data_IF_053061788250
#
_entry.id   IF_053061788250
#
_cell.length_a   1.000
_cell.length_b   1.000
_cell.length_c   1.000
_cell.angle_alpha   90.00
_cell.angle_beta   90.00
_cell.angle_gamma   90.00
#
_symmetry.space_group_name_H-M   'P 1'
#
loop_
_entity.id
_entity.type
_entity.pdbx_description
1 polymer ?
#
# COMPACT_ATOMS: atom_id res chain seq x y z
N UNK A 1 -23.87 -20.45 21.52
CA UNK A 1 -22.40 -19.26 21.58
C UNK A 1 -21.13 -20.12 21.62
N UNK A 2 -20.79 -20.15 20.79
CA UNK A 2 -19.52 -20.88 20.39
C UNK A 2 -18.31 -19.82 20.16
N UNK A 3 -17.27 -19.67 20.75
CA UNK A 3 -16.30 -18.64 20.83
C UNK A 3 -15.26 -19.17 19.52
N UNK A 4 -15.54 -18.31 18.12
CA UNK A 4 -14.80 -18.58 17.39
C UNK A 4 -13.03 -18.29 17.78
N UNK A 5 -12.46 -19.24 17.30
CA UNK A 5 -10.85 -19.14 18.21
C UNK A 5 -10.57 -18.14 17.09
N UNK A 6 -10.21 -17.01 17.18
CA UNK A 6 -9.41 -16.11 16.83
C UNK A 6 -7.80 -16.78 16.45
N UNK A 7 -7.38 -17.22 15.17
CA UNK A 7 -6.17 -17.60 14.76
C UNK A 7 -5.63 -16.28 15.45
N UNK A 8 -4.40 -16.77 16.04
CA UNK A 8 -3.30 -15.12 15.93
C UNK A 8 -2.46 -15.35 14.71
N UNK A 9 -2.61 -14.69 13.60
CA UNK A 9 -2.21 -14.48 12.79
C UNK A 9 -0.91 -13.16 13.65
N UNK A 10 -0.85 -12.91 14.26
CA UNK A 10 0.78 -12.78 15.19
C UNK A 10 1.91 -13.39 15.06
N UNK A 11 2.91 -12.84 14.92
CA UNK A 11 4.26 -12.03 14.29
C UNK A 11 5.49 -12.90 13.86
N UNK A 12 5.28 -13.07 12.51
CA UNK A 12 6.79 -13.29 12.07
C UNK A 12 7.72 -11.77 11.94
N UNK A 13 6.78 -10.88 11.73
CA UNK A 13 7.74 -9.51 11.42
C UNK A 13 8.37 -8.77 12.96
N UNK A 14 8.18 -9.05 13.88
CA UNK A 14 8.64 -8.43 15.10
C UNK A 14 10.13 -9.03 15.52
N UNK A 15 9.95 -10.74 15.33
CA UNK A 15 11.10 -11.08 15.59
C UNK A 15 12.83 -11.11 15.26
N UNK A 16 12.71 -10.39 13.45
CA UNK A 16 13.75 -10.00 13.43
C UNK A 16 14.84 -8.73 13.26
N UNK A 17 14.39 -8.14 14.50
CA UNK A 17 14.76 -6.94 14.88
C UNK A 17 15.55 -7.60 15.90
N UNK A 18 15.72 -8.31 16.61
CA UNK A 18 16.97 -8.28 17.52
C UNK A 18 18.01 -9.33 17.66
N UNK A 19 18.27 -9.98 16.50
CA UNK A 19 19.64 -10.84 16.48
C UNK A 19 20.56 -9.80 15.24
N UNK A 20 20.83 -8.66 15.50
CA UNK A 20 22.19 -8.17 14.68
C UNK A 20 23.63 -8.47 15.71
N UNK A 21 24.31 -9.10 15.25
CA UNK A 21 25.64 -8.83 16.16
C UNK A 21 26.56 -7.67 15.65
N UNK A 22 26.68 -6.69 16.89
CA UNK A 22 27.39 -5.29 16.75
C UNK A 22 28.56 -6.36 16.73
N UNK A 23 29.58 -5.78 15.53
CA UNK A 23 30.88 -5.87 15.18
C UNK A 23 31.69 -4.22 14.27
N UNK A 24 31.05 -3.44 15.23
CA UNK A 24 31.89 -2.60 14.74
C UNK A 24 33.07 -2.76 14.61
N UNK A 25 33.67 -1.91 12.99
CA UNK A 25 35.05 -1.86 13.37
C UNK A 25 35.10 -0.33 12.41
N UNK A 26 35.56 0.10 13.63
CA UNK A 26 36.36 1.63 13.21
C UNK A 26 37.31 1.51 12.50
N UNK A 27 37.49 2.05 11.26
CA UNK A 27 38.95 2.54 10.41
C UNK A 27 38.91 3.66 10.05
N UNK A 28 40.19 4.70 10.26
CA UNK A 28 40.71 5.34 9.82
C UNK A 28 40.17 6.97 9.78
N UNK A 29 40.28 7.79 10.43
CA UNK A 29 40.56 9.19 10.49
C UNK A 29 41.56 9.44 9.06
N UNK A 30 41.25 9.84 8.17
CA UNK A 30 41.86 11.01 7.31
C UNK A 30 41.69 12.57 6.78
N UNK A 31 42.53 13.43 7.09
CA UNK A 31 42.54 14.75 6.92
C UNK A 31 41.62 15.11 6.01
N UNK A 32 41.27 17.01 6.62
CA UNK A 32 40.04 18.00 6.12
C UNK A 32 40.84 18.61 4.73
N UNK A 33 40.07 18.15 3.55
CA UNK A 33 40.44 19.27 2.44
C UNK A 33 39.57 20.42 2.43
N UNK A 34 40.00 21.30 1.61
CA UNK A 34 39.42 23.05 2.08
C UNK A 34 37.85 23.06 1.17
N UNK A 35 37.10 23.75 2.36
CA UNK A 35 36.13 24.47 2.13
C UNK A 35 35.77 25.02 1.36
N UNK A 36 35.16 24.21 0.03
CA UNK A 36 34.80 25.17 -0.99
C UNK A 36 33.19 24.69 -1.64
N UNK A 37 32.14 25.49 -1.82
CA UNK A 37 30.61 25.64 -2.02
C UNK A 37 30.49 24.48 -2.77
N UNK A 38 30.25 23.11 -2.18
CA UNK A 38 29.52 22.17 -2.90
C UNK A 38 28.03 21.63 -2.06
N UNK A 39 27.57 22.20 -0.77
CA UNK A 39 26.44 22.38 -0.70
C UNK A 39 25.12 22.06 -1.27
N UNK A 40 24.65 23.05 -2.85
CA UNK A 40 23.59 23.04 -2.95
C UNK A 40 23.06 22.50 -4.23
N UNK A 41 24.61 21.91 -4.77
CA UNK A 41 24.31 20.86 -5.92
C UNK A 41 24.24 19.91 -5.57
N UNK A 42 24.33 18.91 -4.50
CA UNK A 42 23.73 17.46 -3.92
C UNK A 42 22.29 17.39 -3.32
N UNK A 43 22.25 18.75 -2.57
CA UNK A 43 20.70 19.13 -2.44
C UNK A 43 20.22 18.69 -3.60
N UNK A 44 19.83 19.39 -4.51
CA UNK A 44 19.20 20.10 -5.90
C UNK A 44 19.60 18.71 -7.04
N UNK A 45 20.45 17.83 -6.55
CA UNK A 45 20.23 16.62 -6.93
C UNK A 45 19.68 14.99 -6.47
N UNK A 46 19.17 15.16 -5.15
CA UNK A 46 18.50 14.46 -4.57
C UNK A 46 17.31 14.53 -4.94
N UNK A 47 16.74 15.84 -5.25
CA UNK A 47 15.21 15.95 -5.77
C UNK A 47 14.72 15.50 -7.46
N UNK A 48 15.83 15.54 -8.01
CA UNK A 48 15.68 14.72 -9.36
C UNK A 48 15.32 13.15 -9.72
N UNK A 49 15.33 12.38 -8.85
CA UNK A 49 15.27 11.17 -8.74
C UNK A 49 13.50 10.48 -8.29
N UNK A 50 12.93 9.65 -9.12
CA UNK A 50 11.69 9.29 -8.54
C UNK A 50 12.10 7.78 -8.91
N UNK A 51 11.79 6.93 -7.78
CA UNK A 51 11.67 5.48 -7.95
C UNK A 51 10.16 4.99 -8.33
N UNK A 52 10.41 4.11 -9.23
CA UNK A 52 9.02 3.55 -9.34
C UNK A 52 9.41 2.09 -9.49
N UNK A 53 8.05 1.20 -8.58
CA UNK A 53 8.20 -0.05 -9.07
C UNK A 53 6.87 -0.44 -8.67
N UNK A 54 7.07 -1.52 -9.79
CA UNK A 54 5.55 -2.36 -10.61
C UNK A 54 5.65 -4.17 -10.16
N UNK A 55 4.69 -4.23 -9.52
CA UNK A 55 4.67 -5.57 -8.69
C UNK A 55 3.35 -6.38 -9.05
N UNK A 56 3.56 -7.55 -9.07
CA UNK A 56 2.14 -8.63 -9.49
C UNK A 56 2.45 -9.38 -7.59
N UNK A 57 1.35 -9.79 -7.23
CA UNK A 57 1.13 -10.41 -6.61
C UNK A 57 -0.03 -11.30 -6.43
N UNK A 58 0.25 -12.42 -5.63
CA UNK A 58 -0.53 -13.89 -5.85
C UNK A 58 -0.68 -14.14 -4.27
N UNK A 59 -1.79 -14.54 -3.80
CA UNK A 59 -1.82 -15.34 -3.06
C UNK A 59 -3.44 -15.59 -2.21
N UNK A 60 -3.73 -15.58 -1.23
CA UNK A 60 -5.38 -15.94 -0.48
C UNK A 60 -6.01 -14.82 -0.06
N UNK A 61 -7.19 -14.94 0.23
CA UNK A 61 -8.23 -13.88 0.42
C UNK A 61 -9.26 -14.64 1.47
N UNK A 62 -9.67 -13.85 2.37
CA UNK A 62 -10.78 -14.31 3.22
C UNK A 62 -11.59 -13.18 2.81
N UNK A 63 -13.00 -13.31 2.66
CA UNK A 63 -13.98 -12.31 2.32
C UNK A 63 -15.14 -12.94 3.23
N UNK A 64 -16.23 -11.72 4.23
CA UNK A 64 -17.00 -11.71 4.76
C UNK A 64 -18.20 -10.39 4.00
N UNK A 65 -19.47 -10.75 3.31
CA UNK A 65 -20.26 -9.74 3.36
C UNK A 65 -21.28 -9.89 3.54
N UNK A 66 -21.90 -9.48 4.40
CA UNK A 66 -23.31 -9.62 5.45
C UNK A 66 -24.29 -8.86 4.11
N UNK A 67 -24.19 -8.43 3.32
CA UNK A 67 -25.31 -8.16 2.51
C UNK A 67 -25.68 -8.85 1.47
N UNK A 68 -24.99 -9.84 1.19
CA UNK A 68 -24.49 -10.52 0.18
C UNK A 68 -25.15 -11.67 0.48
N UNK A 69 -24.37 -12.49 1.97
CA UNK A 69 -24.28 -13.53 2.57
C UNK A 69 -23.31 -12.92 3.76
N UNK A 70 -24.11 -14.24 5.10
CA UNK A 70 -23.60 -14.33 6.22
C UNK A 70 -22.76 -15.45 6.29
N UNK A 71 -22.32 -16.02 5.55
CA UNK A 71 -20.88 -16.99 5.57
C UNK A 71 -19.74 -16.17 4.77
N UNK A 72 -18.39 -16.82 5.63
CA UNK A 72 -17.37 -16.44 5.22
C UNK A 72 -16.63 -17.15 3.39
N UNK A 73 -16.15 -16.34 2.32
CA UNK A 73 -15.44 -16.89 1.15
C UNK A 73 -14.33 -17.06 1.61
N UNK A 74 -13.38 -18.48 1.01
CA UNK A 74 -11.92 -17.85 0.98
C UNK A 74 -11.60 -18.17 -0.48
N UNK A 75 -10.60 -17.98 -0.96
CA UNK A 75 -10.13 -18.50 -2.03
C UNK A 75 -9.00 -17.63 -2.73
N UNK A 76 -8.53 -17.49 -3.84
CA UNK A 76 -7.27 -16.89 -4.26
C UNK A 76 -7.69 -15.90 -4.89
N UNK A 77 -6.25 -14.87 -4.82
CA UNK A 77 -6.12 -13.39 -5.00
C UNK A 77 -4.95 -13.06 -5.63
N UNK A 78 -5.70 -12.60 -7.34
CA UNK A 78 -3.99 -11.80 -7.43
C UNK A 78 -4.26 -10.18 -7.52
N UNK A 79 -2.81 -9.54 -7.33
CA UNK A 79 -3.09 -7.92 -7.22
C UNK A 79 -1.85 -7.47 -7.98
N UNK A 80 -2.04 -6.53 -9.21
CA UNK A 80 -1.24 -5.93 -9.80
C UNK A 80 -0.82 -4.33 -8.51
N UNK A 81 0.18 -4.12 -8.47
CA UNK A 81 0.71 -2.72 -7.47
C UNK A 81 1.64 -1.94 -8.33
N UNK A 82 1.23 -0.73 -8.53
CA UNK A 82 2.49 0.68 -9.50
C UNK A 82 2.66 1.13 -8.43
N UNK A 83 4.11 1.71 -7.56
CA UNK A 83 4.51 2.80 -6.77
C UNK A 83 5.53 3.78 -7.30
N UNK A 84 5.11 4.85 -7.17
CA UNK A 84 5.97 5.71 -6.86
C UNK A 84 6.40 6.91 -5.97
N UNK A 85 7.85 6.60 -5.99
CA UNK A 85 8.06 7.94 -4.63
C UNK A 85 9.17 9.02 -5.25
N UNK A 86 8.96 10.47 -4.37
CA UNK A 86 9.40 11.18 -5.01
C UNK A 86 9.75 11.99 -3.99
N UNK A 87 10.89 12.48 -3.86
CA UNK A 87 11.57 13.78 -3.21
C UNK A 87 10.42 15.01 -3.48
N UNK A 88 10.28 16.07 -2.72
CA UNK A 88 9.71 17.19 -2.81
C UNK A 88 10.74 18.33 -2.36
N UNK A 89 10.45 19.71 -2.89
CA UNK A 89 11.64 20.41 -1.91
C UNK A 89 10.55 21.30 -0.72
N UNK A 90 9.72 20.21 -0.10
CA UNK A 90 8.85 21.05 0.92
C UNK A 90 9.50 20.46 2.08
N UNK A 91 9.94 21.29 3.11
CA UNK A 91 11.11 21.33 4.38
C UNK A 91 12.32 21.18 4.09
N UNK A 92 12.86 21.61 3.06
CA UNK A 92 14.67 21.70 2.71
C UNK A 92 14.62 20.15 2.20
N UNK A 93 13.60 19.59 1.41
CA UNK A 93 13.88 18.60 0.88
C UNK A 93 13.61 17.22 1.87
N UNK A 94 13.43 17.51 3.01
CA UNK A 94 12.86 16.19 4.33
C UNK A 94 11.67 15.09 3.75
N UNK A 95 10.48 15.86 2.65
CA UNK A 95 9.17 15.31 2.66
C UNK A 95 9.45 14.61 1.09
N UNK A 96 8.87 13.42 1.44
CA UNK A 96 8.42 12.94 -0.15
C UNK A 96 7.16 12.49 -0.66
N UNK A 97 6.95 12.62 -1.90
CA UNK A 97 5.29 12.60 -1.94
C UNK A 97 5.17 10.17 -3.00
N UNK A 98 4.74 10.29 -2.08
CA UNK A 98 4.70 8.29 -2.76
C UNK A 98 2.76 8.40 -3.22
N UNK A 99 2.69 7.61 -4.31
CA UNK A 99 1.25 7.46 -4.80
C UNK A 99 1.27 6.07 -5.13
N UNK A 100 0.16 5.50 -5.08
CA UNK A 100 0.11 4.15 -5.24
C UNK A 100 -1.39 3.72 -6.39
N UNK A 101 -0.77 2.97 -6.98
CA UNK A 101 -2.06 2.22 -8.31
C UNK A 101 -1.99 0.72 -7.87
N UNK A 102 -2.98 0.45 -7.08
CA UNK A 102 -3.45 -1.13 -6.98
C UNK A 102 -4.58 -1.53 -7.67
N UNK A 103 -4.51 -2.67 -8.54
CA UNK A 103 -6.19 -3.26 -8.39
C UNK A 103 -5.94 -4.70 -8.23
N UNK A 104 -6.80 -5.19 -7.74
CA UNK A 104 -7.17 -6.96 -7.07
C UNK A 104 -8.11 -7.45 -7.81
N UNK A 105 -8.19 -9.22 -7.91
CA UNK A 105 -8.93 -9.78 -8.83
C UNK A 105 -9.54 -10.70 -7.09
N UNK A 106 -10.34 -11.87 -7.29
CA UNK A 106 -10.58 -12.38 -6.56
C UNK A 106 -11.60 -13.36 -7.10
N UNK A 107 -11.01 -14.82 -6.52
CA UNK A 107 -12.34 -15.55 -6.67
C UNK A 107 -12.28 -16.57 -6.04
N UNK A 108 -13.36 -16.52 -4.39
CA UNK A 108 -13.88 -17.26 -3.47
C UNK A 108 -14.65 -17.90 -3.23
N UNK A 109 -15.01 -18.92 -2.32
CA UNK A 109 -15.85 -20.10 -2.08
C UNK A 109 -16.54 -19.86 -0.50
N UNK A 110 -17.69 -20.21 -0.63
CA UNK A 110 -18.32 -20.18 0.96
C UNK A 110 -17.47 -21.68 1.78
N UNK A 111 -17.49 -22.17 2.61
CA UNK A 111 -16.97 -23.65 3.15
C UNK A 111 -18.04 -24.76 2.27
N UNK A 112 -19.24 -24.52 2.39
CA UNK A 112 -19.94 -26.19 1.24
C UNK A 112 -19.57 -26.08 -0.15
N UNK A 113 -18.46 -24.93 -0.83
CA UNK A 113 -18.95 -25.06 -2.51
C UNK A 113 -19.83 -25.22 -3.07
N UNK A 114 -20.73 -24.48 -3.01
CA UNK A 114 -22.04 -24.51 -3.22
C UNK A 114 -22.18 -22.96 -3.73
N UNK A 115 -21.40 -22.31 -3.04
CA UNK A 115 -21.42 -20.52 -3.83
C UNK A 115 -20.56 -20.03 -3.98
N UNK A 116 -19.99 -18.68 -4.64
CA UNK A 116 -18.88 -18.19 -5.13
C UNK A 116 -19.20 -17.05 -5.45
N UNK A 117 -18.00 -16.05 -4.68
CA UNK A 117 -17.78 -14.80 -5.23
C UNK A 117 -16.44 -14.23 -5.93
N UNK A 118 -17.37 -13.09 -7.15
CA UNK A 118 -16.05 -12.86 -7.51
C UNK A 118 -15.58 -11.23 -6.92
N UNK A 119 -14.88 -11.00 -6.91
CA UNK A 119 -14.65 -9.69 -6.27
C UNK A 119 -13.08 -8.37 -7.24
N UNK A 120 -13.02 -7.48 -7.35
CA UNK A 120 -12.28 -6.62 -7.64
C UNK A 120 -12.59 -5.54 -6.93
N UNK A 121 -11.42 -4.63 -6.91
CA UNK A 121 -11.27 -3.43 -6.32
C UNK A 121 -9.94 -2.84 -6.70
N UNK A 122 -10.21 -1.35 -6.94
CA UNK A 122 -8.96 -0.14 -7.26
C UNK A 122 -9.24 0.80 -6.43
N UNK A 123 -7.45 0.57 -6.10
CA UNK A 123 -7.06 1.31 -5.10
C UNK A 123 -6.44 2.54 -5.99
N UNK A 124 -6.29 3.91 -5.61
CA UNK A 124 -5.45 4.91 -5.52
C UNK A 124 -5.08 6.15 -4.49
N UNK A 125 -3.87 6.18 -3.76
CA UNK A 125 -3.59 6.11 -2.83
C UNK A 125 -2.30 7.42 -3.35
N UNK A 126 -2.49 9.00 -2.64
CA UNK A 126 -1.29 9.69 -2.26
C UNK A 126 -0.98 9.77 -1.04
N UNK A 127 0.25 10.07 -0.25
CA UNK A 127 0.90 10.02 1.00
C UNK A 127 2.08 11.23 1.30
N UNK A 128 2.51 12.06 1.80
CA UNK A 128 3.54 12.67 1.84
C UNK A 128 4.21 12.17 3.50
N UNK A 129 5.35 12.30 3.20
CA UNK A 129 6.23 11.13 4.16
C UNK A 129 7.22 12.38 4.61
N UNK A 130 7.35 12.57 6.04
CA UNK A 130 8.59 13.24 6.39
C UNK A 130 9.56 11.96 6.67
N UNK A 131 10.65 12.36 6.04
CA UNK A 131 11.89 11.29 6.24
C UNK A 131 12.66 11.92 6.96
N UNK A 132 13.05 10.75 8.24
CA UNK A 132 14.52 10.97 8.94
C UNK A 132 15.39 10.07 8.75
N UNK A 133 16.51 10.65 8.94
CA UNK A 133 17.89 9.32 8.29
C UNK A 133 18.66 9.44 10.04
N UNK A 134 18.11 8.18 10.65
CA UNK A 134 19.28 8.29 12.53
C UNK A 134 20.31 7.63 11.96
N UNK A 135 20.78 7.00 11.23
CA UNK A 135 21.53 6.09 10.81
C UNK A 135 22.16 6.17 9.28
N UNK A 136 23.17 6.38 8.47
CA UNK A 136 23.33 6.21 6.88
C UNK A 136 23.12 4.82 6.55
N UNK A 137 22.31 3.97 6.78
CA UNK A 137 21.55 2.60 6.53
C UNK A 137 20.43 2.67 6.45
N UNK A 138 20.15 3.62 7.73
CA UNK A 138 18.53 3.49 8.61
C UNK A 138 17.78 4.67 7.98
N UNK A 139 16.72 4.44 6.79
CA UNK A 139 15.80 5.92 6.40
C UNK A 139 14.07 5.62 7.28
N UNK A 140 14.26 6.22 8.09
CA UNK A 140 12.67 6.13 8.34
C UNK A 140 11.65 6.97 7.99
N UNK A 141 10.12 6.66 7.41
CA UNK A 141 9.32 7.84 7.12
C UNK A 141 8.34 7.97 7.96
N UNK A 142 7.52 8.90 7.88
CA UNK A 142 5.81 8.75 8.59
C UNK A 142 5.85 10.09 8.35
N UNK A 143 3.85 9.93 8.05
CA UNK A 143 3.14 10.84 7.03
C UNK A 143 1.58 10.36 7.23
N UNK A 144 1.08 11.08 6.54
CA UNK A 144 -0.11 10.57 6.15
C UNK A 144 -0.06 10.56 4.67
N UNK A 145 -1.42 10.19 4.04
CA UNK A 145 -1.89 9.68 2.59
C UNK A 145 -3.41 9.74 2.69
N UNK A 146 -3.61 10.20 1.68
CA UNK A 146 -5.25 9.80 1.09
C UNK A 146 -5.70 9.12 0.26
N UNK A 147 -6.59 8.02 -0.22
CA UNK A 147 -6.82 7.13 -0.50
C UNK A 147 -8.77 7.14 -1.36
N UNK A 148 -8.60 6.77 -2.61
CA UNK A 148 -9.72 6.22 -2.79
C UNK A 148 -9.91 4.65 -3.68
N UNK A 149 -11.00 4.02 -2.77
CA UNK A 149 -10.99 2.80 -3.29
C UNK A 149 -12.43 2.70 -4.13
N UNK A 150 -12.82 1.77 -5.14
CA UNK A 150 -13.80 1.66 -5.56
C UNK A 150 -13.54 0.11 -5.86
N UNK A 151 -14.61 -0.64 -5.74
CA UNK A 151 -14.51 -1.93 -6.07
C UNK A 151 -16.28 -2.86 -6.37
N UNK A 152 -16.23 -4.21 -6.43
CA UNK A 152 -17.58 -4.60 -6.19
C UNK A 152 -17.31 -6.39 -5.62
N UNK A 153 -17.89 -6.68 -5.23
CA UNK A 153 -18.53 -8.13 -5.01
C UNK A 153 -19.82 -8.45 -5.27
N UNK A 154 -19.68 -9.88 -5.88
CA UNK A 154 -20.57 -10.58 -6.69
C UNK A 154 -20.95 -11.97 -6.58
N UNK A 155 -21.46 -12.24 -5.70
CA UNK A 155 -22.60 -13.51 -5.57
C UNK A 155 -22.93 -14.19 -6.84
N UNK A 156 -22.33 -15.26 -7.03
CA UNK A 156 -23.36 -16.40 -8.49
C UNK A 156 -24.19 -16.80 -8.03
N UNK A 157 -24.46 -17.36 -6.59
CA UNK A 157 -25.64 -18.02 -6.36
C UNK A 157 -26.73 -17.16 -6.31
N UNK A 158 -26.52 -15.23 -5.98
CA UNK A 158 -27.90 -14.60 -5.21
C UNK A 158 -28.62 -14.06 -6.68
N UNK A 159 -29.75 -14.97 -6.63
CA UNK A 159 -30.56 -14.06 -8.16
C UNK A 159 -31.13 -12.87 -7.76
N UNK A 160 -31.50 -12.68 -6.40
CA UNK A 160 -31.67 -11.17 -5.77
C UNK A 160 -30.41 -10.25 -5.00
N UNK A 161 -29.80 -8.88 -6.08
CA UNK A 161 -29.43 -8.49 -5.43
C UNK A 161 -27.63 -9.18 -5.16
N UNK A 162 -27.42 -9.89 -6.00
CA UNK A 162 -26.23 -10.50 -6.32
C UNK A 162 -25.13 -10.09 -6.53
N UNK A 163 -24.76 -8.21 -6.35
CA UNK A 163 -23.80 -7.66 -6.49
C UNK A 163 -23.91 -6.33 -5.29
N UNK A 164 -22.91 -6.12 -4.53
CA UNK A 164 -22.27 -4.98 -3.96
C UNK A 164 -21.28 -3.80 -4.77
N UNK A 165 -21.47 -2.93 -4.47
CA UNK A 165 -20.36 -1.41 -5.06
C UNK A 165 -19.79 -1.51 -3.90
N UNK A 166 -18.68 -1.21 -4.03
CA UNK A 166 -18.12 -0.80 -2.66
C UNK A 166 -16.89 0.63 -3.16
N UNK A 167 -17.21 1.84 -2.60
CA UNK A 167 -16.40 2.96 -2.68
C UNK A 167 -16.14 3.80 -1.31
N UNK A 168 -15.29 3.88 -0.90
CA UNK A 168 -14.12 4.83 0.01
C UNK A 168 -13.40 5.64 -0.07
N UNK A 169 -13.45 6.63 0.33
CA UNK A 169 -12.38 7.12 0.62
C UNK A 169 -11.92 7.38 1.81
N UNK A 170 -10.47 8.08 2.06
CA UNK A 170 -10.12 7.73 4.03
C UNK A 170 -8.91 8.84 3.99
N UNK A 171 -8.47 9.06 4.84
CA UNK A 171 -7.11 9.77 5.82
C UNK A 171 -6.30 8.51 6.44
N UNK A 172 -4.99 8.11 5.71
CA UNK A 172 -4.65 7.09 6.97
C UNK A 172 -3.42 7.59 7.87
N UNK A 173 -2.99 7.10 8.70
CA UNK A 173 -1.54 7.37 9.03
C UNK A 173 -0.45 6.14 8.26
N UNK A 174 0.59 6.73 7.36
CA UNK A 174 1.33 5.75 6.97
C UNK A 174 2.91 5.84 7.57
N UNK A 175 3.80 4.53 8.18
CA UNK A 175 5.19 4.89 8.23
C UNK A 175 5.96 4.04 7.58
N UNK A 176 7.04 4.25 7.60
CA UNK A 176 7.93 3.69 6.64
C UNK A 176 9.32 3.25 6.94
N UNK A 177 9.82 2.00 7.44
CA UNK A 177 11.49 1.95 7.38
C UNK A 177 12.25 1.39 6.16
N UNK A 178 13.12 2.09 5.75
CA UNK A 178 14.16 1.36 4.93
C UNK A 178 15.58 1.02 5.51
N UNK A 179 15.63 -0.16 5.41
CA UNK A 179 17.19 -0.76 5.99
C UNK A 179 18.00 -1.28 4.69
N UNK A 180 19.12 -0.36 4.29
CA UNK A 180 20.37 -0.38 3.48
C UNK A 180 21.54 -0.93 4.16
N UNK A 181 22.20 -2.86 3.65
CA UNK A 181 23.31 -3.01 3.71
C UNK A 181 23.50 -3.82 2.63
N UNK A 182 24.83 -3.85 2.93
CA UNK A 182 25.55 -4.30 1.59
C UNK A 182 26.11 -6.09 1.90
N UNK A 183 25.76 -7.00 1.31
CA UNK A 183 26.11 -8.28 1.17
C UNK A 183 26.54 -8.98 -0.08
N UNK A 184 27.53 -9.80 -0.18
CA UNK A 184 28.11 -10.13 -1.43
C UNK A 184 28.65 -8.80 -2.11
N UNK A 185 29.40 -7.92 -2.11
CA UNK A 185 29.56 -6.59 -3.20
C UNK A 185 28.50 -6.05 -3.55
N UNK A 186 26.97 -6.22 -3.25
CA UNK A 186 26.20 -5.65 -3.31
C UNK A 186 25.17 -4.83 -2.56
N UNK A 187 24.55 -4.02 -2.96
CA UNK A 187 23.69 -3.07 -2.15
C UNK A 187 22.00 -3.76 -2.02
N UNK A 188 21.61 -4.26 -0.93
CA UNK A 188 20.17 -4.81 -0.66
C UNK A 188 19.66 -3.73 -0.36
N UNK A 189 18.12 -3.67 -0.32
CA UNK A 189 17.48 -2.85 1.09
C UNK A 189 16.38 -3.97 1.50
N UNK A 190 16.04 -3.56 2.47
CA UNK A 190 14.64 -4.13 3.08
C UNK A 190 13.79 -3.14 3.39
N UNK A 191 12.48 -2.76 2.71
CA UNK A 191 11.30 -2.20 3.51
C UNK A 191 10.21 -2.76 4.07
N UNK A 192 10.10 -1.86 5.30
CA UNK A 192 8.79 -2.07 5.71
C UNK A 192 7.93 -0.73 6.37
N UNK A 193 6.54 -0.92 5.13
CA UNK A 193 5.85 0.01 5.10
C UNK A 193 3.96 -0.55 6.10
N UNK A 194 4.03 0.45 6.65
CA UNK A 194 1.94 0.18 7.44
C UNK A 194 1.73 1.37 7.12
N UNK A 195 0.58 1.26 6.91
CA UNK A 195 -0.64 2.16 6.81
C UNK A 195 -1.88 1.91 7.45
N UNK A 196 -2.60 2.70 8.09
CA UNK A 196 -3.74 2.59 9.33
C UNK A 196 -4.64 3.60 8.65
N UNK A 197 -5.70 3.41 7.97
CA UNK A 197 -7.15 4.69 8.12
C UNK A 197 -7.71 5.10 9.64
N UNK A 198 -7.30 6.69 9.41
CA UNK A 198 -7.56 7.41 10.44
C UNK A 198 -9.54 7.81 10.63
N UNK A 199 -9.80 7.99 9.31
CA UNK A 199 -10.46 8.49 9.12
C UNK A 199 -11.52 8.69 7.30
N UNK A 200 -12.41 8.94 6.97
CA UNK A 200 -12.81 8.25 6.16
C UNK A 200 -14.23 8.23 6.18
N UNK A 201 -15.07 8.21 4.11
CA UNK A 201 -16.28 8.24 4.29
C UNK A 201 -16.15 6.60 3.39
N UNK A 202 -17.45 6.09 3.15
CA UNK A 202 -17.51 4.67 2.71
C UNK A 202 -19.06 4.77 2.06
N UNK A 203 -19.41 4.80 0.67
CA UNK A 203 -20.90 3.98 0.51
C UNK A 203 -20.93 2.60 1.04
N UNK A 204 -22.11 2.50 1.49
CA UNK A 204 -22.65 1.11 2.24
C UNK A 204 -24.44 1.27 2.38
N UNK A 205 -24.97 0.50 1.65
CA UNK A 205 -26.36 -0.01 1.61
C UNK A 205 -27.15 -0.25 3.00
N UNK A 206 -27.85 0.12 2.69
CA UNK A 206 -28.63 -0.06 4.45
C UNK A 206 -29.04 -1.67 4.50
N UNK A 207 -29.19 -2.22 5.89
CA UNK A 207 -29.44 -3.42 5.58
C UNK A 207 -30.79 -3.63 5.07
N UNK A 208 -30.91 -4.83 4.20
CA UNK A 208 -32.31 -5.44 3.46
C UNK A 208 -32.42 -4.07 2.02
N UNK A 209 -31.76 -3.19 2.34
CA UNK A 209 -31.89 -2.24 0.95
C UNK A 209 -31.25 -2.29 -0.35
N UNK A 210 -32.43 -2.50 -1.37
CA UNK A 210 -31.77 -2.62 -2.64
C UNK A 210 -31.18 -1.61 -3.25
N UNK A 211 -30.13 -2.14 -4.27
CA UNK A 211 -29.76 -1.08 -5.22
C UNK A 211 -30.84 -0.19 -6.01
N UNK A 212 -31.66 -1.08 -6.40
CA UNK A 212 -32.95 -0.29 -6.90
C UNK A 212 -33.59 1.15 -6.17
N UNK A 213 -34.03 0.84 -4.93
CA UNK A 213 -34.57 1.39 -4.10
C UNK A 213 -33.39 2.67 -3.49
N UNK A 214 -32.23 2.52 -3.89
CA UNK A 214 -31.19 3.54 -3.73
C UNK A 214 -31.24 4.35 -5.02
N UNK A 215 -31.21 3.49 -6.19
CA UNK A 215 -30.73 4.61 -7.35
C UNK A 215 -32.02 4.53 -8.27
N UNK A 216 -33.19 4.28 -8.27
CA UNK A 216 -34.30 4.71 -8.72
C UNK A 216 -35.40 4.48 -8.34
N UNK A 217 -35.52 4.58 -7.14
CA UNK A 217 -36.36 5.25 -6.08
C UNK A 217 -36.18 6.47 -5.31
N UNK A 218 -34.60 6.61 -5.32
CA UNK A 218 -33.97 7.97 -4.83
C UNK A 218 -33.68 8.16 -2.82
N UNK A 219 -33.75 6.47 -2.24
CA UNK A 219 -33.76 6.80 -1.42
C UNK A 219 -32.09 6.60 -0.51
N UNK A 220 -31.40 7.61 -0.50
CA UNK A 220 -30.20 7.76 -0.22
C UNK A 220 -29.94 8.06 0.94
N UNK A 221 -30.04 8.06 1.96
CA UNK A 221 -30.54 8.37 3.28
C UNK A 221 -29.20 7.28 4.08
N UNK A 222 -28.35 7.73 4.76
CA UNK A 222 -27.20 7.21 5.50
C UNK A 222 -26.38 6.35 4.61
N UNK A 223 -26.63 6.38 3.26
CA UNK A 223 -25.49 5.22 2.38
C UNK A 223 -24.55 5.67 2.61
N UNK A 224 -23.88 7.03 2.75
CA UNK A 224 -22.21 7.09 3.09
C UNK A 224 -21.89 7.24 4.08
N UNK A 225 -21.26 6.17 5.41
CA UNK A 225 -20.69 6.71 6.47
C UNK A 225 -19.64 6.74 6.41
N UNK A 226 -19.69 8.24 7.80
CA UNK A 226 -18.06 8.02 8.24
C UNK A 226 -17.71 6.76 8.81
N UNK A 227 -16.22 6.74 9.12
CA UNK A 227 -15.60 5.83 9.16
C UNK A 227 -14.49 5.70 9.86
N UNK A 228 -14.09 5.42 10.68
CA UNK A 228 -12.90 5.56 11.59
C UNK A 228 -12.56 4.28 12.36
N UNK A 229 -11.27 4.23 12.83
CA UNK A 229 -11.06 2.83 13.45
C UNK A 229 -11.86 1.69 14.52
N UNK A 230 -12.88 2.85 14.84
CA UNK A 230 -13.76 1.53 15.54
C UNK A 230 -14.93 1.33 15.18
N UNK A 231 -15.04 1.75 13.85
CA UNK A 231 -16.14 1.08 12.95
C UNK A 231 -15.58 0.12 11.71
N UNK A 232 -13.72 0.66 11.37
CA UNK A 232 -13.59 0.11 10.58
C UNK A 232 -12.72 0.29 10.74
N UNK A 233 -11.99 -0.69 11.29
CA UNK A 233 -10.96 -0.97 11.37
C UNK A 233 -9.89 -2.05 10.42
N UNK A 234 -9.11 -1.01 9.77
CA UNK A 234 -8.45 -1.66 8.54
C UNK A 234 -6.51 -1.18 8.62
N UNK A 235 -6.20 -2.24 8.20
CA UNK A 235 -4.51 -2.40 8.43
C UNK A 235 -3.93 -2.89 7.07
N UNK A 236 -3.04 -2.08 6.67
CA UNK A 236 -1.96 -2.90 5.52
C UNK A 236 -0.34 -2.35 5.85
N UNK A 237 -0.05 -3.76 5.87
CA UNK A 237 1.73 -3.42 5.74
C UNK A 237 1.80 -3.99 4.20
N UNK A 238 3.24 -3.77 4.07
CA UNK A 238 3.99 -4.58 3.08
C UNK A 238 5.56 -4.37 3.24
N UNK A 239 6.17 -5.37 3.17
CA UNK A 239 7.06 -6.09 3.86
C UNK A 239 8.03 -6.16 2.52
N UNK A 240 9.11 -5.59 2.20
CA UNK A 240 9.66 -5.87 0.66
C UNK A 240 11.73 -5.97 0.45
N UNK A 241 11.95 -6.96 0.03
CA UNK A 241 13.31 -6.91 -0.08
C UNK A 241 13.89 -6.72 -1.78
N UNK A 242 14.72 -5.87 -1.78
CA UNK A 242 15.21 -5.17 -3.06
C UNK A 242 16.35 -5.65 -3.65
N UNK A 243 16.55 -6.51 -4.55
CA UNK A 243 17.51 -7.21 -4.69
C UNK A 243 18.38 -6.92 -5.74
N UNK A 244 19.75 -6.46 -6.59
CA UNK A 244 19.96 -6.04 -7.77
C UNK A 244 20.29 -6.77 -8.27
N UNK A 245 20.10 -6.75 -9.39
CA UNK A 245 20.15 -8.14 -10.40
C UNK A 245 20.48 -7.25 -12.01
N UNK A 246 21.92 -7.63 -11.89
CA UNK A 246 22.39 -6.51 -13.51
C UNK A 246 22.41 -4.94 -13.34
N UNK A 247 21.33 -4.59 -13.95
CA UNK A 247 21.82 -2.95 -14.29
C UNK A 247 19.84 -2.68 -13.42
N UNK A 248 19.23 -3.83 -12.98
CA UNK A 248 17.57 -3.51 -12.34
C UNK A 248 17.84 -4.02 -10.99
N UNK A 249 16.92 -3.36 -10.29
CA UNK A 249 16.34 -4.56 -9.11
C UNK A 249 14.87 -5.17 -9.00
N UNK A 250 15.10 -6.35 -9.01
CA UNK A 250 13.89 -6.76 -8.37
C UNK A 250 13.23 -7.04 -7.00
N UNK A 251 11.95 -6.76 -7.00
CA UNK A 251 11.51 -6.55 -5.60
C UNK A 251 10.91 -7.54 -5.33
N UNK A 252 11.17 -8.62 -3.95
CA UNK A 252 10.42 -9.45 -3.34
C UNK A 252 9.50 -9.05 -2.91
N UNK A 253 8.19 -9.31 -2.11
CA UNK A 253 7.52 -8.42 -1.22
C UNK A 253 6.27 -9.28 -0.65
N UNK A 254 6.00 -9.19 0.63
CA UNK A 254 4.90 -9.87 1.56
C UNK A 254 4.12 -8.71 1.54
N UNK A 255 2.51 -8.48 1.10
CA UNK A 255 1.55 -7.82 1.38
C UNK A 255 0.40 -8.94 2.51
N UNK A 256 0.21 -7.67 3.62
CA UNK A 256 -0.88 -8.48 4.27
C UNK A 256 -1.89 -7.50 4.07
N UNK A 257 -3.12 -7.21 3.84
CA UNK A 257 -4.48 -6.07 4.29
C UNK A 257 -5.63 -6.58 5.32
N UNK A 258 -5.66 -6.03 6.34
CA UNK A 258 -6.96 -6.09 6.78
C UNK A 258 -7.85 -5.13 6.58
N UNK A 259 -9.09 -4.95 5.62
CA UNK A 259 -9.93 -4.80 5.96
C UNK A 259 -11.30 -4.82 6.54
N UNK A 260 -12.01 -4.03 7.66
CA UNK A 260 -13.16 -4.26 8.24
C UNK A 260 -14.26 -3.22 8.40
N UNK A 261 -15.43 -3.82 8.08
CA UNK A 261 -16.23 -2.70 8.44
C UNK A 261 -17.67 -3.06 9.28
N UNK A 262 -18.21 -2.19 10.24
CA UNK A 262 -19.62 -2.69 10.71
C UNK A 262 -19.88 -0.92 10.88
N UNK A 263 -21.19 -0.57 9.74
CA UNK A 263 -21.97 0.19 9.42
C UNK A 263 -23.22 -0.43 8.77
N UNK A 264 -24.46 0.77 9.17
CA UNK A 264 -25.40 0.28 8.46
C UNK A 264 -25.84 -0.92 9.06
N UNK A 265 -25.38 -1.92 10.21
CA UNK A 265 -25.95 -2.99 10.67
C UNK A 265 -25.33 -3.93 9.73
N UNK A 266 -24.19 -3.89 8.48
CA UNK A 266 -23.81 -4.31 7.48
C UNK A 266 -22.15 -5.08 8.49
N UNK A 267 -21.76 -6.37 8.38
CA UNK A 267 -20.42 -6.30 8.57
C UNK A 267 -20.04 -6.95 7.44
N UNK A 268 -18.76 -6.39 7.13
CA UNK A 268 -17.95 -6.53 5.97
C UNK A 268 -16.42 -6.75 6.70
N UNK A 269 -15.53 -7.96 6.12
CA UNK A 269 -14.34 -7.95 5.93
C UNK A 269 -13.93 -8.48 5.59
N UNK A 270 -12.17 -8.03 5.04
CA UNK A 270 -11.45 -8.75 4.12
C UNK A 270 -9.80 -9.08 4.44
N UNK A 271 -9.69 -10.12 4.31
CA UNK A 271 -8.30 -10.61 4.88
C UNK A 271 -7.49 -11.02 3.91
N UNK A 272 -6.05 -10.44 3.44
CA UNK A 272 -5.74 -10.67 2.11
C UNK A 272 -4.13 -10.71 2.58
N UNK A 273 -3.92 -12.42 2.14
CA UNK A 273 -2.05 -12.01 2.07
C UNK A 273 -1.77 -12.93 0.73
N UNK A 274 -0.62 -12.17 0.78
CA UNK A 274 -0.28 -12.33 -1.02
C UNK A 274 1.42 -12.53 -1.00
N UNK A 275 2.28 -12.96 -1.77
CA UNK A 275 3.39 -12.78 -2.06
C UNK A 275 3.44 -11.97 -3.54
N UNK A 276 5.03 -10.87 -3.23
CA UNK A 276 4.45 -10.09 -4.37
C UNK A 276 6.20 -9.80 -4.64
N UNK A 277 6.24 -9.66 -6.37
CA UNK A 277 7.25 -9.87 -7.05
C UNK A 277 6.99 -8.62 -8.02
N UNK A 278 8.03 -7.75 -8.17
CA UNK A 278 8.40 -6.90 -9.48
C UNK A 278 9.73 -6.26 -9.64
N UNK A 279 9.97 -5.44 -10.10
CA UNK A 279 10.79 -4.60 -10.23
C UNK A 279 11.04 -2.97 -9.77
N UNK A 280 12.20 -2.42 -9.63
CA UNK A 280 12.09 -1.26 -9.41
C UNK A 280 13.01 -0.85 -10.51
N UNK A 281 12.61 0.76 -11.24
CA UNK A 281 13.53 1.78 -11.65
C UNK A 281 13.46 3.12 -10.99
N UNK A 282 14.55 3.14 -11.27
CA UNK A 282 15.55 4.95 -10.85
C UNK A 282 15.20 5.49 -11.97
N UNK A 283 14.33 6.61 -11.49
CA UNK A 283 14.73 7.83 -12.92
C UNK A 283 15.36 8.85 -12.48
N UNK A 284 15.99 9.75 -13.68
CA UNK A 284 16.39 11.05 -12.68
C UNK A 284 15.69 11.57 -14.14
N UNK A 285 15.02 12.91 -13.27
CA UNK A 285 14.84 14.19 -14.26
C UNK A 285 15.68 14.98 -14.83
N UNK A 286 16.62 14.83 -16.16
CA UNK A 286 17.07 15.67 -16.70
C UNK A 286 15.81 16.73 -17.13
N UNK A 287 16.46 17.89 -16.61
CA UNK A 287 15.53 19.29 -17.11
C UNK A 287 16.35 19.55 -18.39
N UNK A 288 16.14 19.63 -19.48
CA UNK A 288 16.36 19.49 -20.61
C UNK A 288 16.03 20.92 -20.35
N UNK A 289 17.64 22.35 -20.53
CA UNK A 289 17.91 23.08 -20.52
C UNK A 289 17.42 23.57 -21.90
N UNK A 290 16.38 24.59 -22.21
CA UNK A 290 15.97 25.10 -23.57
C UNK A 290 16.69 25.88 -23.67
N UNK A 291 18.01 25.97 -24.59
CA UNK A 291 19.03 26.46 -24.98
C UNK A 291 19.05 25.95 -26.28
N UNK A 292 18.69 25.70 -27.31
CA UNK A 292 19.45 25.00 -28.50
C UNK A 292 18.00 25.05 -28.97
N UNK A 293 17.12 26.11 -29.36
CA UNK A 293 15.77 25.71 -29.96
C UNK A 293 15.96 26.67 -31.11
N UNK A 294 17.43 27.12 -31.58
CA UNK A 294 17.50 28.33 -32.52
C UNK A 294 18.46 27.42 -33.53
N UNK A 295 18.52 26.06 -33.88
CA UNK A 295 19.39 25.08 -34.37
C UNK A 295 18.81 24.06 -35.25
N UNK A 296 17.69 24.12 -35.61
CA UNK A 296 16.79 23.44 -36.37
C UNK A 296 15.96 24.05 -37.27
N UNK A 297 16.27 24.83 -38.32
CA UNK A 297 16.02 24.74 -39.46
C UNK A 297 16.52 24.05 -40.52
N UNK A 298 15.78 22.73 -40.98
CA UNK A 298 16.29 22.13 -42.37
C UNK A 298 15.18 20.91 -42.13
#
# INVERSE_FOLDING_TARGET
MRLTRLIPVFPAAILMLTALPATLHAQGADSPAPCGQTGNTRENDANRYTTRSTMFGIGGTNRLETYLSPLEYTGPEVRFMRESIRMTRMWGGRVSTQQFYEGNFSYSKNPTKDSEYLSGDIDWRIGWHYNWTPLPALRLMAGLQTGLSCGFVYNTSNGNNPAQGKLSTNIAASGMAIYRFNWLRRRFSVRYQFDMPLAGLMFSPNYGQSYYEIFSLGHYDRNVCFTWPGNAPCFSQLLTVDVPIGSGTLRLGYRCDIRQSHVNNLKSHTWSNLFMIGFVKHFRLVKQRDNDSDKLIF
#
